data_IF_825581071920
#
_entry.id   IF_825581071920
#
_cell.length_a   1.000
_cell.length_b   1.000
_cell.length_c   1.000
_cell.angle_alpha   90.00
_cell.angle_beta   90.00
_cell.angle_gamma   90.00
#
_symmetry.space_group_name_H-M   'P 1'
#
loop_
_entity.id
_entity.type
_entity.pdbx_description
1 polymer ?
#
# COMPACT_ATOMS: atom_id res chain seq x y z
N UNK A 1 41.42 -5.73 -23.21
CA UNK A 1 41.42 -4.53 -22.37
C UNK A 1 39.74 -4.27 -22.83
N UNK A 2 38.52 -4.19 -21.95
CA UNK A 2 37.10 -4.26 -22.20
C UNK A 2 37.11 -3.23 -21.57
N UNK A 3 36.64 -2.02 -22.26
CA UNK A 3 36.11 -0.78 -21.61
C UNK A 3 35.15 -0.79 -20.70
N UNK A 4 34.49 -1.17 -19.53
CA UNK A 4 33.32 -0.95 -19.11
C UNK A 4 32.41 0.46 -19.56
N UNK A 5 31.47 0.07 -20.20
CA UNK A 5 30.82 1.30 -20.49
C UNK A 5 29.91 1.26 -19.09
N UNK A 6 30.40 2.55 -18.25
CA UNK A 6 29.25 3.66 -17.64
C UNK A 6 27.81 3.66 -17.76
N UNK A 7 26.97 2.80 -17.09
CA UNK A 7 25.02 3.37 -17.52
C UNK A 7 25.17 5.49 -17.34
N UNK A 8 24.70 5.76 -17.70
CA UNK A 8 24.29 6.74 -17.72
C UNK A 8 23.11 6.98 -17.20
N UNK A 9 22.64 7.86 -16.00
CA UNK A 9 21.02 7.84 -15.99
C UNK A 9 20.18 8.28 -16.64
N UNK A 10 20.32 8.71 -17.92
CA UNK A 10 19.62 9.14 -19.25
C UNK A 10 19.62 7.61 -19.69
N UNK A 11 19.99 6.58 -19.69
CA UNK A 11 19.22 4.94 -19.57
C UNK A 11 18.25 3.89 -19.31
N UNK A 12 17.43 5.14 -18.34
CA UNK A 12 16.78 4.64 -17.34
C UNK A 12 15.35 4.94 -18.08
N UNK A 13 14.52 3.95 -17.97
CA UNK A 13 13.11 3.98 -18.52
C UNK A 13 12.23 5.14 -17.86
N UNK A 14 11.50 5.84 -17.57
CA UNK A 14 11.30 7.23 -17.08
C UNK A 14 10.40 6.57 -15.85
N UNK A 15 10.01 5.09 -15.71
CA UNK A 15 9.75 4.83 -14.24
C UNK A 15 10.02 4.53 -13.30
N UNK A 16 12.01 4.62 -13.52
CA UNK A 16 12.57 4.70 -12.08
C UNK A 16 12.61 6.07 -11.57
N UNK A 17 12.24 7.59 -12.37
CA UNK A 17 12.88 8.48 -11.80
C UNK A 17 11.81 9.03 -10.65
N UNK A 18 10.58 8.57 -10.36
CA UNK A 18 9.62 8.33 -8.94
C UNK A 18 10.39 8.08 -7.86
N UNK A 19 11.27 6.12 -8.03
CA UNK A 19 11.60 5.50 -7.42
C UNK A 19 12.74 5.96 -6.85
N UNK A 20 13.31 6.98 -7.62
CA UNK A 20 15.22 6.92 -7.57
C UNK A 20 15.56 8.29 -6.52
N UNK A 21 14.25 9.39 -6.24
CA UNK A 21 14.05 10.15 -5.08
C UNK A 21 13.90 9.73 -4.06
N UNK A 22 12.93 8.57 -4.02
CA UNK A 22 12.53 7.63 -2.44
C UNK A 22 14.14 7.04 -1.88
N UNK A 23 14.40 6.23 -3.16
CA UNK A 23 15.76 5.71 -2.90
C UNK A 23 17.18 5.97 -2.42
N UNK A 24 17.40 7.58 -2.87
CA UNK A 24 18.19 8.64 -2.38
C UNK A 24 18.04 8.95 -0.90
N UNK A 25 16.79 8.83 -0.80
CA UNK A 25 16.12 9.70 0.51
C UNK A 25 16.29 8.12 1.73
N UNK A 26 16.51 6.77 1.34
CA UNK A 26 16.73 6.00 1.67
C UNK A 26 18.51 5.56 2.38
N UNK A 27 19.11 5.89 1.49
CA UNK A 27 20.81 6.45 1.13
C UNK A 27 21.22 6.68 1.83
N UNK A 28 20.43 8.31 1.97
CA UNK A 28 20.86 9.44 2.97
C UNK A 28 21.25 9.29 4.23
N UNK A 29 21.14 8.50 5.17
CA UNK A 29 21.16 7.75 6.23
C UNK A 29 20.14 8.75 7.35
N UNK A 30 18.90 9.12 6.71
CA UNK A 30 17.56 9.34 7.00
C UNK A 30 16.51 8.41 6.79
N UNK A 31 16.61 7.38 7.68
CA UNK A 31 15.51 6.59 7.10
C UNK A 31 14.15 6.92 7.46
N UNK A 32 13.57 6.62 6.24
CA UNK A 32 12.42 6.54 5.87
C UNK A 32 12.04 5.08 6.91
N UNK A 33 10.40 5.35 7.94
CA UNK A 33 10.20 4.40 8.63
C UNK A 33 9.35 3.62 7.62
N UNK A 34 9.70 2.40 7.28
CA UNK A 34 8.67 1.28 6.72
C UNK A 34 7.57 1.44 7.82
N UNK A 35 6.01 2.44 7.89
CA UNK A 35 5.25 2.35 9.01
C UNK A 35 4.21 1.09 8.44
N UNK A 36 3.92 0.99 7.52
CA UNK A 36 2.45 0.15 6.62
C UNK A 36 2.96 -0.88 5.22
N UNK A 37 2.23 -1.91 5.65
CA UNK A 37 1.87 -2.51 4.41
C UNK A 37 0.56 -3.11 4.30
N UNK A 38 -0.33 -2.85 3.01
CA UNK A 38 -1.31 -2.97 2.94
C UNK A 38 -1.78 -3.53 1.78
N UNK A 39 -2.97 -4.30 1.58
CA UNK A 39 -3.63 -5.24 0.50
C UNK A 39 -4.42 -4.16 -0.11
N UNK A 40 -4.39 -4.48 -1.22
CA UNK A 40 -5.89 -3.88 -2.31
C UNK A 40 -6.17 -5.37 -2.85
N UNK A 41 -7.66 -5.86 -2.43
CA UNK A 41 -7.93 -7.19 -3.75
C UNK A 41 -9.10 -6.80 -3.23
N UNK A 42 -9.58 -7.52 -4.96
CA UNK A 42 -10.86 -7.08 -4.97
C UNK A 42 -12.24 -9.00 -5.16
N UNK A 43 -13.16 -8.97 -5.12
CA UNK A 43 -13.84 -9.75 -5.45
C UNK A 43 -14.31 -9.76 -6.93
N UNK A 44 -15.34 -10.74 -7.32
CA UNK A 44 -15.74 -11.11 -8.81
C UNK A 44 -16.23 -9.94 -9.19
N UNK A 45 -17.04 -9.21 -8.21
CA UNK A 45 -17.92 -7.93 -8.50
C UNK A 45 -17.03 -6.96 -8.79
N UNK A 46 -15.56 -6.36 -8.47
CA UNK A 46 -15.06 -5.44 -7.85
C UNK A 46 -15.43 -5.05 -6.72
N UNK A 47 -16.00 -5.03 -6.13
CA UNK A 47 -15.58 -4.54 -4.49
C UNK A 47 -14.67 -4.95 -3.86
N UNK A 48 -14.29 -3.61 -2.70
CA UNK A 48 -12.74 -4.13 -2.15
C UNK A 48 -12.89 -4.53 -0.67
N UNK A 49 -12.14 -5.40 -0.82
CA UNK A 49 -11.65 -6.08 0.56
C UNK A 49 -11.40 -4.78 1.67
N UNK A 50 -11.66 -4.42 2.90
CA UNK A 50 -11.94 -3.76 3.77
C UNK A 50 -12.28 -3.61 4.83
N UNK A 51 -11.94 -3.27 5.85
CA UNK A 51 -11.90 -3.16 6.95
C UNK A 51 -12.10 -2.05 8.16
N UNK A 52 -13.09 -1.77 8.96
CA UNK A 52 -13.17 -0.70 9.73
C UNK A 52 -12.82 -1.18 11.04
N UNK A 53 -11.36 -0.81 11.23
CA UNK A 53 -10.63 0.09 12.89
C UNK A 53 -11.65 0.12 14.06
N UNK A 54 -11.85 -0.22 15.13
CA UNK A 54 -12.33 0.08 16.20
C UNK A 54 -11.70 1.65 17.09
N UNK A 55 -10.85 1.90 16.49
CA UNK A 55 -9.78 3.01 17.03
C UNK A 55 -9.76 3.85 16.48
N UNK A 56 -10.30 4.52 15.30
CA UNK A 56 -10.32 4.79 14.14
C UNK A 56 -11.60 5.94 13.86
N UNK A 57 -11.40 6.89 12.69
CA UNK A 57 -12.13 7.41 12.19
C UNK A 57 -14.02 6.71 11.91
N UNK A 58 -13.76 5.57 11.96
CA UNK A 58 -15.01 4.83 11.53
C UNK A 58 -15.04 4.50 9.67
N UNK A 59 -14.04 5.09 9.01
CA UNK A 59 -14.03 4.96 8.05
C UNK A 59 -13.45 4.16 7.54
N UNK A 60 -13.42 2.93 6.45
CA UNK A 60 -13.15 1.88 5.92
C UNK A 60 -11.62 2.26 5.27
N UNK A 61 -11.02 0.80 5.55
CA UNK A 61 -9.38 1.65 5.14
C UNK A 61 -9.01 0.21 4.45
N UNK A 62 -8.21 -0.26 3.96
CA UNK A 62 -7.35 -1.33 3.16
C UNK A 62 -6.89 -2.32 4.43
N UNK A 63 -6.88 -3.58 4.57
CA UNK A 63 -6.39 -4.64 5.60
C UNK A 63 -4.67 -3.99 5.27
N UNK A 64 -4.28 -4.45 6.79
CA UNK A 64 -3.05 -4.11 6.74
C UNK A 64 -2.43 -3.19 7.77
N UNK A 65 -0.89 -3.44 8.03
CA UNK A 65 -0.52 -3.04 9.34
C UNK A 65 0.56 -2.67 9.40
N UNK A 66 1.92 -2.99 10.49
CA UNK A 66 3.14 -2.32 10.40
C UNK A 66 3.84 -3.30 10.28
N UNK A 67 4.94 -3.58 9.09
CA UNK A 67 6.30 -4.19 9.21
C UNK A 67 7.26 -4.18 10.67
N UNK A 68 7.18 -5.33 10.87
CA UNK A 68 7.76 -5.74 11.90
C UNK A 68 9.36 -6.09 11.66
N UNK A 69 10.16 -5.92 13.03
CA UNK A 69 11.10 -5.97 12.77
C UNK A 69 12.10 -7.34 12.21
N UNK A 70 12.80 -7.21 10.47
CA UNK A 70 13.08 -8.66 9.92
C UNK A 70 12.35 -9.00 9.21
N UNK A 71 10.82 -8.30 8.68
CA UNK A 71 9.76 -8.69 8.11
C UNK A 71 10.07 -8.44 6.91
N UNK A 72 9.39 -8.71 5.57
CA UNK A 72 9.61 -7.74 4.57
C UNK A 72 7.73 -7.35 4.45
N UNK A 73 7.96 -5.94 4.03
CA UNK A 73 6.69 -5.23 3.80
C UNK A 73 5.54 -6.36 3.05
N UNK A 74 6.01 -7.01 1.82
CA UNK A 74 4.94 -8.18 1.31
C UNK A 74 4.47 -9.04 2.33
N UNK A 75 5.25 -9.55 3.51
CA UNK A 75 5.23 -10.71 4.42
C UNK A 75 4.17 -9.76 5.46
N UNK A 76 4.58 -8.81 6.00
CA UNK A 76 3.44 -8.29 6.81
C UNK A 76 1.88 -8.17 6.14
N UNK A 77 1.65 -7.44 4.67
CA UNK A 77 1.25 -7.04 4.19
C UNK A 77 -0.16 -8.92 3.70
N UNK A 78 0.26 -9.55 4.09
CA UNK A 78 -0.29 -10.76 3.95
C UNK A 78 -0.50 -11.48 5.66
N UNK A 79 0.45 -11.24 6.30
CA UNK A 79 0.13 -11.60 8.00
C UNK A 79 -1.08 -11.01 8.38
N UNK A 80 -1.19 -9.74 8.23
CA UNK A 80 -1.97 -8.20 8.74
C UNK A 80 -3.63 -8.64 7.75
N UNK A 81 -3.31 -9.12 6.88
CA UNK A 81 -4.22 -9.02 6.07
C UNK A 81 -5.53 -10.35 6.77
N UNK A 82 -4.39 -11.43 6.65
CA UNK A 82 -5.06 -12.39 7.74
C UNK A 82 -5.30 -12.58 9.19
N UNK A 83 -4.76 -11.69 9.75
CA UNK A 83 -5.14 -11.45 11.08
C UNK A 83 -6.39 -10.48 11.25
N UNK A 84 -6.27 -9.17 10.50
CA UNK A 84 -7.88 -8.44 10.73
C UNK A 84 -8.96 -9.22 9.84
N UNK A 85 -9.17 -9.84 8.78
CA UNK A 85 -9.43 -10.60 7.98
C UNK A 85 -10.07 -11.85 8.36
N UNK A 86 -9.49 -12.76 8.35
CA UNK A 86 -9.37 -14.32 8.22
C UNK A 86 -9.13 -14.94 7.06
N UNK A 87 -8.96 -13.76 6.03
CA UNK A 87 -8.27 -14.01 5.04
C UNK A 87 -6.94 -14.53 4.23
N UNK A 88 -6.92 -15.66 3.79
CA UNK A 88 -5.70 -15.61 2.67
C UNK A 88 -5.24 -15.25 1.87
N UNK A 89 -4.30 -14.54 1.40
CA UNK A 89 -3.92 -13.44 0.18
C UNK A 89 -2.75 -13.92 -0.53
N UNK A 90 -2.63 -14.21 -1.88
CA UNK A 90 -1.11 -14.38 -1.94
C UNK A 90 -1.14 -12.78 -2.94
N UNK A 91 0.02 -12.17 -2.42
CA UNK A 91 0.54 -10.43 -2.82
C UNK A 91 1.13 -10.46 -3.67
N UNK A 92 0.42 -9.73 -4.92
CA UNK A 92 1.40 -10.08 -6.42
C UNK A 92 2.33 -8.45 -6.33
N UNK A 93 1.80 -7.63 -6.96
CA UNK A 93 2.74 -6.46 -6.98
C UNK A 93 2.33 -5.14 -6.77
N UNK A 94 3.75 -4.39 -6.06
CA UNK A 94 3.49 -3.06 -5.99
C UNK A 94 2.70 -2.03 -6.74
N UNK A 95 1.81 -1.43 -5.93
CA UNK A 95 0.58 -0.47 -6.49
C UNK A 95 0.90 0.66 -5.98
N UNK A 96 1.40 1.24 -4.97
CA UNK A 96 1.27 2.40 -4.47
C UNK A 96 2.14 2.75 -3.41
N UNK A 97 3.00 3.69 -3.48
CA UNK A 97 3.94 4.02 -2.19
C UNK A 97 3.22 5.27 -1.88
N UNK A 98 2.72 5.49 -0.43
CA UNK A 98 2.23 6.46 0.37
C UNK A 98 3.22 7.26 1.56
N UNK A 99 3.53 8.36 1.01
CA UNK A 99 4.68 8.93 1.79
C UNK A 99 3.96 10.20 2.44
N UNK A 100 3.29 9.74 4.21
CA UNK A 100 2.08 10.81 4.49
C UNK A 100 3.11 11.37 5.38
N UNK A 101 4.55 11.42 6.24
CA UNK A 101 4.92 11.83 6.94
C UNK A 101 6.20 12.03 6.21
N UNK A 102 7.03 12.85 7.03
CA UNK A 102 8.66 13.03 6.13
C UNK A 102 9.28 11.77 6.45
N UNK A 103 8.78 10.73 7.27
CA UNK A 103 9.75 9.53 7.57
C UNK A 103 9.37 8.28 7.66
N UNK A 104 7.43 8.46 6.93
CA UNK A 104 6.40 7.45 7.31
C UNK A 104 6.21 7.42 6.09
N UNK A 105 6.09 5.93 5.31
CA UNK A 105 6.21 5.31 4.22
C UNK A 105 5.12 3.77 4.18
N UNK A 106 4.07 3.59 3.40
CA UNK A 106 3.35 2.72 3.46
C UNK A 106 3.26 2.11 1.83
N UNK A 107 3.04 0.78 2.05
CA UNK A 107 3.37 0.49 0.73
C UNK A 107 1.75 -0.41 0.34
N UNK A 108 0.95 -0.30 -0.54
CA UNK A 108 -0.29 -0.97 -1.10
C UNK A 108 0.29 -1.90 -2.14
N UNK A 109 -0.02 -3.09 -2.00
CA UNK A 109 0.05 -4.21 -2.58
C UNK A 109 -1.39 -5.09 -3.54
N UNK A 110 -1.55 -5.11 -4.66
CA UNK A 110 -2.72 -5.66 -5.43
C UNK A 110 -2.41 -7.21 -4.69
N UNK A 111 -3.78 -7.92 -4.46
CA UNK A 111 -4.18 -8.74 -3.57
C UNK A 111 -4.47 -9.76 -4.17
N UNK A 112 -4.87 -10.96 -4.23
CA UNK A 112 -5.50 -12.21 -4.08
C UNK A 112 -5.99 -12.64 -3.14
N UNK A 113 -7.24 -13.61 -2.93
CA UNK A 113 -7.60 -14.45 -1.86
C UNK A 113 -7.91 -15.53 -2.44
N UNK A 114 -7.02 -16.25 -1.51
CA UNK A 114 -6.55 -17.87 -2.03
C UNK A 114 -7.25 -18.79 -1.06
N UNK A 115 -7.82 -18.43 0.22
CA UNK A 115 -8.67 -19.22 1.10
C UNK A 115 -9.04 -18.46 2.22
N UNK A 116 -9.61 -19.12 3.49
CA UNK A 116 -9.33 -18.28 4.85
C UNK A 116 -11.40 -18.37 4.58
N UNK A 117 -12.15 -17.66 5.86
CA UNK A 117 -13.73 -17.32 6.25
C UNK A 117 -13.47 -15.76 6.57
N UNK A 118 -14.15 -14.99 6.34
CA UNK A 118 -14.26 -13.49 6.23
C UNK A 118 -14.95 -12.84 8.08
N UNK A 119 -13.60 -13.30 8.59
CA UNK A 119 -13.75 -12.86 9.78
C UNK A 119 -12.91 -11.81 10.59
N UNK A 120 -13.83 -10.90 11.21
CA UNK A 120 -12.99 -9.75 11.61
C UNK A 120 -12.17 -10.28 13.37
N UNK A 121 -10.66 -9.73 13.51
CA UNK A 121 -10.06 -9.57 14.65
C UNK A 121 -10.49 -9.18 15.98
N UNK A 122 -10.57 -10.14 16.81
CA UNK A 122 -11.70 -9.18 17.70
C UNK A 122 -10.72 -8.60 18.61
N UNK A 123 -11.47 -6.94 18.67
CA UNK A 123 -10.58 -6.41 19.87
C UNK A 123 -9.92 -4.87 19.05
N UNK A 124 -9.75 -4.89 17.62
CA UNK A 124 -9.18 -4.44 16.82
C UNK A 124 -9.88 -3.89 15.65
N UNK A 125 -10.75 -5.29 14.74
CA UNK A 125 -11.69 -4.69 14.12
C UNK A 125 -12.84 -4.73 14.50
N UNK A 126 -13.65 -3.55 13.81
CA UNK A 126 -15.50 -3.61 14.34
C UNK A 126 -16.23 -4.15 13.15
N UNK A 127 -15.37 -3.96 12.09
CA UNK A 127 -16.45 -4.21 10.80
C UNK A 127 -15.39 -4.90 9.87
N UNK A 128 -15.51 -6.15 8.96
CA UNK A 128 -14.81 -6.76 7.38
C UNK A 128 -16.18 -6.56 6.67
N UNK A 129 -15.44 -6.77 5.43
CA UNK A 129 -16.39 -6.92 4.12
C UNK A 129 -16.05 -6.49 3.01
N UNK A 130 -16.53 -7.20 1.87
CA UNK A 130 -16.14 -6.55 0.22
C UNK A 130 -17.19 -5.41 0.20
N UNK A 131 -16.79 -4.01 0.08
CA UNK A 131 -17.38 -2.73 -0.21
C UNK A 131 -17.63 -2.44 -1.25
N UNK A 132 -18.36 -1.84 -2.05
CA UNK A 132 -18.59 -1.34 -3.27
C UNK A 132 -17.78 0.48 -3.30
N UNK A 133 -17.29 0.69 -4.84
CA UNK A 133 -16.21 1.82 -4.55
C UNK A 133 -16.95 3.05 -4.53
N UNK A 134 -18.69 2.97 -4.63
CA UNK A 134 -19.80 4.00 -4.41
C UNK A 134 -19.62 4.46 -2.87
N UNK A 135 -19.29 3.22 -1.73
CA UNK A 135 -19.86 3.65 -1.00
C UNK A 135 -18.62 3.84 -0.32
N UNK A 136 -17.36 3.96 -0.77
CA UNK A 136 -15.92 4.11 -0.50
C UNK A 136 -15.74 5.31 -0.63
N UNK A 137 -15.93 6.03 -1.63
CA UNK A 137 -16.39 7.57 -2.47
C UNK A 137 -17.22 8.05 -1.58
N UNK A 138 -17.99 7.73 -0.95
CA UNK A 138 -18.76 8.54 0.25
C UNK A 138 -18.57 8.58 1.29
N UNK A 139 -18.01 7.93 2.04
CA UNK A 139 -17.56 7.27 3.51
C UNK A 139 -16.27 6.90 3.73
N UNK A 140 -14.87 7.12 3.13
CA UNK A 140 -13.52 6.43 3.45
C UNK A 140 -12.88 7.55 2.77
N UNK A 141 -13.08 8.98 2.73
CA UNK A 141 -11.93 9.53 1.95
C UNK A 141 -10.52 9.02 1.33
N UNK A 142 -9.30 9.04 2.14
CA UNK A 142 -8.58 8.11 2.50
C UNK A 142 -8.22 7.01 1.52
N UNK A 143 -9.23 6.27 1.38
CA UNK A 143 -8.90 4.71 0.44
C UNK A 143 -9.91 5.49 -0.60
N UNK A 144 -10.48 6.53 -0.62
CA UNK A 144 -10.90 6.80 -2.12
C UNK A 144 -9.73 7.48 -2.85
N UNK A 145 -9.09 8.37 -2.39
CA UNK A 145 -7.75 8.76 -2.65
C UNK A 145 -7.12 8.07 -3.33
N UNK A 146 -6.88 6.84 -2.45
CA UNK A 146 -5.66 5.86 -2.68
C UNK A 146 -6.24 5.44 -4.27
N UNK A 147 -7.40 4.88 -4.22
CA UNK A 147 -7.80 4.45 -5.46
C UNK A 147 -7.71 4.77 -6.62
N UNK A 148 -8.20 6.16 -6.29
CA UNK A 148 -7.75 7.01 -7.96
C UNK A 148 -6.43 7.63 -8.24
N UNK A 149 -5.52 7.01 -6.83
CA UNK A 149 -4.06 7.32 -7.50
C UNK A 149 -3.78 5.58 -8.14
N UNK A 150 -3.91 5.28 -7.82
CA UNK A 150 -3.51 3.40 -8.18
C UNK A 150 -4.19 3.24 -10.01
N UNK A 151 -5.26 3.95 -10.03
CA UNK A 151 -6.12 3.77 -10.97
C UNK A 151 -5.16 4.90 -12.44
N UNK A 152 -5.34 5.77 -11.70
CA UNK A 152 -4.51 6.99 -12.37
C UNK A 152 -3.12 6.37 -13.02
N UNK A 153 -2.46 5.54 -11.99
CA UNK A 153 -1.53 4.99 -12.70
C UNK A 153 -1.39 4.39 -13.29
N UNK A 154 -2.61 3.36 -14.04
CA UNK A 154 -2.56 2.87 -15.41
C UNK A 154 -2.14 1.56 -15.43
N UNK A 155 -1.45 1.05 -14.01
CA UNK A 155 -1.06 -0.20 -14.22
C UNK A 155 0.22 -0.08 -13.83
N UNK A 156 1.30 1.10 -13.65
CA UNK A 156 2.23 1.45 -13.02
C UNK A 156 2.09 1.37 -11.44
N UNK A 157 3.06 1.96 -10.71
CA UNK A 157 3.28 2.21 -9.12
C UNK A 157 2.90 3.71 -9.07
N UNK A 158 2.04 4.03 -8.01
CA UNK A 158 1.60 5.51 -7.84
C UNK A 158 2.64 5.76 -6.74
N UNK A 159 2.53 7.13 -6.83
CA UNK A 159 3.41 7.67 -5.39
C UNK A 159 2.41 8.59 -4.53
N UNK A 160 1.93 8.78 -3.84
CA UNK A 160 1.15 9.59 -3.34
C UNK A 160 2.39 10.35 -2.29
N UNK A 161 2.88 11.45 -1.71
CA UNK A 161 3.91 12.41 -0.92
C UNK A 161 2.89 13.44 -0.48
N UNK A 162 3.30 13.87 0.35
CA UNK A 162 3.23 14.92 0.97
C UNK A 162 3.11 16.29 -0.27
N UNK A 163 2.26 16.67 -0.74
CA UNK A 163 1.90 17.92 -1.57
C UNK A 163 2.82 18.94 -1.08
N UNK A 164 4.15 19.30 -1.65
CA UNK A 164 5.12 20.56 -0.96
C UNK A 164 4.69 21.07 -0.22
N UNK A 165 5.07 21.23 1.24
CA UNK A 165 4.61 22.55 1.65
C UNK A 165 6.03 23.48 1.57
N UNK A 166 5.50 24.47 0.82
CA UNK A 166 6.17 25.49 0.84
C UNK A 166 7.73 25.85 1.42
N UNK A 167 8.85 25.78 0.78
CA UNK A 167 9.49 26.22 1.84
C UNK A 167 9.63 27.57 1.53
#
# INVERSE_FOLDING_TARGET
MRRRRRLRVADLPRLVVGGAIGLAGLLSGRYARIEGANVLATDEAGRILAVRPIYTSREWMLPGGRVERGETPHAAAARETREETGLEVVVERLLLVDAHAPRDVSFVFAGRVVGGELEPELGEIAEVGWIEREEIARTARGLHRLLLAVEAAGGGVAYLGLEGGRA
#
